data_IF_034145773082
#
_entry.id   IF_034145773082
#
_cell.length_a   1.000
_cell.length_b   1.000
_cell.length_c   1.000
_cell.angle_alpha   90.00
_cell.angle_beta   90.00
_cell.angle_gamma   90.00
#
_symmetry.space_group_name_H-M   'P 1'
#
loop_
_entity.id
_entity.type
_entity.pdbx_description
1 polymer ?
#
# COMPACT_ATOMS: atom_id res chain seq x y z
N UNK A 1 10.63 14.71 -4.06
CA UNK A 1 11.45 13.55 -3.95
C UNK A 1 11.46 12.47 -3.78
N UNK A 2 12.39 11.24 -4.32
CA UNK A 2 12.23 10.08 -4.17
C UNK A 2 12.81 9.30 -3.09
N UNK A 3 11.20 8.35 -2.38
CA UNK A 3 11.81 7.18 -1.65
C UNK A 3 12.12 6.29 -2.32
N UNK A 4 13.00 5.42 -1.13
CA UNK A 4 13.91 4.37 -1.60
C UNK A 4 12.50 2.62 -1.06
N UNK A 5 12.26 2.05 -2.53
CA UNK A 5 10.92 1.38 -1.87
C UNK A 5 11.59 -0.19 -1.48
N UNK A 6 11.29 -0.43 0.38
CA UNK A 6 11.37 -1.93 0.18
C UNK A 6 10.25 -2.28 0.63
N UNK A 7 10.05 -3.82 -0.07
CA UNK A 7 9.00 -4.99 0.49
C UNK A 7 9.19 -5.83 1.53
N UNK A 8 8.34 -5.80 2.52
CA UNK A 8 7.75 -7.32 3.12
C UNK A 8 7.86 -8.23 2.42
N UNK A 9 8.21 -9.67 2.95
CA UNK A 9 8.21 -10.92 2.59
C UNK A 9 6.33 -11.24 2.71
N UNK A 10 5.69 -10.68 3.46
CA UNK A 10 4.03 -10.65 3.25
C UNK A 10 3.84 -9.59 2.20
N UNK A 11 4.31 -8.63 1.71
CA UNK A 11 3.89 -8.10 0.42
C UNK A 11 4.15 -8.74 -0.54
N UNK A 12 5.29 -9.17 -0.60
CA UNK A 12 5.60 -10.32 -2.12
C UNK A 12 4.82 -11.28 -2.01
N UNK A 13 4.40 -12.13 -1.24
CA UNK A 13 3.02 -13.02 -1.12
C UNK A 13 1.76 -12.57 -1.60
N UNK A 14 1.47 -11.60 -0.98
CA UNK A 14 0.11 -10.81 -1.37
C UNK A 14 -0.03 -10.61 -3.07
N UNK A 15 1.26 -9.65 -3.59
CA UNK A 15 1.11 -9.36 -4.63
C UNK A 15 0.88 -10.18 -5.66
N UNK A 16 1.90 -11.72 -5.23
CA UNK A 16 1.75 -12.89 -6.75
C UNK A 16 0.61 -13.39 -6.35
N UNK A 17 -0.27 -13.49 -5.56
CA UNK A 17 -2.04 -13.71 -5.21
C UNK A 17 -2.96 -12.84 -5.80
N UNK A 18 -2.93 -11.39 -5.70
CA UNK A 18 -3.17 -10.54 -6.32
C UNK A 18 -3.00 -10.89 -8.00
N UNK A 19 -2.19 -10.99 -8.73
CA UNK A 19 -1.91 -11.48 -10.34
C UNK A 19 -2.56 -12.88 -10.02
N UNK A 20 -2.35 -13.89 -9.16
CA UNK A 20 -3.36 -15.11 -9.67
C UNK A 20 -4.85 -14.76 -9.63
N UNK A 21 -5.29 -13.90 -8.86
CA UNK A 21 -6.81 -13.14 -8.72
C UNK A 21 -7.15 -12.59 -10.26
N UNK A 22 -6.56 -12.35 -10.78
CA UNK A 22 -6.31 -11.07 -11.70
C UNK A 22 -6.76 -10.01 -11.72
N UNK A 23 -6.22 -9.56 -10.32
CA UNK A 23 -6.23 -7.41 -10.60
C UNK A 23 -5.39 -7.20 -11.58
N UNK A 24 -5.60 -5.95 -11.50
CA UNK A 24 -4.52 -5.11 -12.81
C UNK A 24 -3.91 -4.53 -11.55
N UNK A 25 -2.53 -5.26 -11.62
CA UNK A 25 -1.51 -4.81 -10.93
C UNK A 25 -0.69 -3.50 -11.56
N UNK A 26 -0.93 -3.04 -12.78
CA UNK A 26 -0.70 -2.10 -12.82
C UNK A 26 -1.15 -0.77 -11.94
N UNK A 27 -2.54 -0.98 -11.93
CA UNK A 27 -2.88 -0.15 -10.57
C UNK A 27 -2.51 -0.15 -9.57
N UNK A 28 -2.25 -1.02 -9.00
CA UNK A 28 -1.59 -0.60 -7.55
C UNK A 28 0.11 -0.05 -8.04
N UNK A 29 0.88 -0.33 -8.97
CA UNK A 29 1.87 -0.42 -8.97
C UNK A 29 1.98 1.51 -9.31
N UNK A 30 1.18 2.20 -10.07
CA UNK A 30 0.65 3.46 -10.46
C UNK A 30 0.63 4.29 -8.95
N UNK A 31 0.07 3.67 -8.12
CA UNK A 31 -0.24 4.01 -6.83
C UNK A 31 1.36 4.38 -5.92
N UNK A 32 2.01 3.07 -6.29
CA UNK A 32 3.21 2.95 -5.27
C UNK A 32 4.21 3.92 -5.87
N UNK A 33 4.21 4.38 -7.46
CA UNK A 33 5.15 5.41 -8.05
C UNK A 33 4.73 6.69 -7.56
N UNK A 34 3.81 7.27 -7.05
CA UNK A 34 2.73 8.38 -6.72
C UNK A 34 3.35 8.01 -5.93
N UNK A 35 3.40 7.59 -4.81
CA UNK A 35 3.94 7.57 -3.30
C UNK A 35 5.00 7.94 -3.02
N UNK A 36 5.94 6.79 -3.79
CA UNK A 36 7.46 6.82 -3.83
C UNK A 36 7.82 8.91 -4.48
N UNK A 37 7.29 8.78 -5.63
CA UNK A 37 7.39 10.40 -5.84
C UNK A 37 7.11 11.61 -5.16
N UNK A 38 6.06 11.13 -3.75
CA UNK A 38 5.86 11.76 -3.06
C UNK A 38 4.68 12.90 -3.78
N UNK A 39 3.82 12.58 -4.46
CA UNK A 39 2.71 13.05 -5.43
C UNK A 39 1.86 12.57 -4.16
N UNK A 40 0.96 13.83 -4.12
CA UNK A 40 -0.43 13.52 -3.48
C UNK A 40 -1.52 12.69 -4.21
N UNK A 41 -1.70 11.74 -3.54
CA UNK A 41 -3.06 10.62 -4.24
C UNK A 41 -4.21 11.10 -4.05
N UNK A 42 -4.98 10.85 -5.12
CA UNK A 42 -6.60 11.84 -5.21
C UNK A 42 -7.50 11.03 -4.05
N UNK A 43 -8.39 11.74 -3.72
CA UNK A 43 -9.43 11.62 -2.75
C UNK A 43 -9.57 10.35 -2.70
N UNK A 44 -10.51 9.81 -4.41
CA UNK A 44 -10.42 9.00 -4.06
C UNK A 44 -10.13 7.35 -3.69
N UNK A 45 -8.69 7.62 -3.45
CA UNK A 45 -7.82 6.63 -3.22
C UNK A 45 -8.02 6.67 -1.63
N UNK A 46 -8.67 7.34 -0.83
CA UNK A 46 -9.16 7.22 0.86
C UNK A 46 -7.85 7.03 1.80
N UNK A 47 -6.58 7.62 0.94
CA UNK A 47 -5.20 7.75 1.90
C UNK A 47 -5.27 7.97 3.38
N UNK A 48 -5.06 7.26 4.43
CA UNK A 48 -5.18 7.86 5.50
C UNK A 48 -4.43 7.09 6.56
N UNK A 49 -4.02 7.75 7.88
CA UNK A 49 -3.25 6.87 8.42
C UNK A 49 -4.16 6.22 9.12
N UNK A 50 -3.37 4.65 9.84
CA UNK A 50 -4.48 3.67 10.60
C UNK A 50 -3.92 4.00 11.94
N UNK A 51 -4.96 3.37 13.02
CA UNK A 51 -5.05 3.62 14.12
C UNK A 51 -4.65 2.64 14.99
N UNK A 52 -4.58 2.67 16.72
CA UNK A 52 -4.53 2.07 17.44
C UNK A 52 -2.80 1.34 17.53
N UNK A 53 -2.65 0.37 17.12
CA UNK A 53 -1.31 -0.64 16.67
C UNK A 53 -1.08 -0.49 15.85
N UNK A 54 -1.31 -0.04 14.81
CA UNK A 54 -0.95 0.01 13.39
C UNK A 54 -0.50 2.23 12.90
N UNK A 55 -0.91 2.67 14.37
CA UNK A 55 -0.74 3.84 13.79
C UNK A 55 0.30 4.74 12.88
N UNK A 56 1.36 3.91 13.17
CA UNK A 56 2.61 4.01 12.04
C UNK A 56 2.66 4.17 10.79
N UNK A 57 0.78 3.03 10.25
CA UNK A 57 1.10 2.50 9.15
C UNK A 57 -0.09 3.37 8.31
N UNK A 58 -0.04 3.53 7.41
CA UNK A 58 -1.36 4.13 6.27
C UNK A 58 -1.50 3.01 5.45
N UNK A 59 -2.96 3.39 4.67
CA UNK A 59 -3.67 2.92 3.92
C UNK A 59 -4.05 3.46 2.92
N UNK A 60 -4.20 2.77 1.82
CA UNK A 60 -5.07 3.54 0.97
C UNK A 60 -5.84 2.46 0.37
N UNK A 61 -6.72 2.58 -0.52
CA UNK A 61 -7.34 2.25 -1.33
C UNK A 61 -7.16 1.66 -2.88
N UNK A 62 -7.06 1.27 -3.30
CA UNK A 62 -6.42 0.77 -4.90
C UNK A 62 -7.76 0.54 -5.63
N UNK A 63 -9.06 -0.22 -4.98
CA UNK A 63 -10.31 -0.61 -5.29
C UNK A 63 -11.09 -0.22 -3.92
N UNK A 64 -12.19 -0.37 -3.77
CA UNK A 64 -13.28 -0.41 -2.29
C UNK A 64 -12.74 -1.18 -1.67
N UNK A 65 -12.57 -2.61 -2.13
CA UNK A 65 -11.87 -3.49 -1.27
C UNK A 65 -10.49 -4.43 -1.61
N UNK A 66 -9.14 -3.47 -2.24
CA UNK A 66 -8.16 -3.75 -2.50
C UNK A 66 -7.40 -2.82 -1.91
N UNK A 67 -6.83 -2.66 -0.83
CA UNK A 67 -5.93 -1.96 -0.12
C UNK A 67 -4.83 -1.76 -0.24
N UNK A 68 -3.73 -1.14 -0.02
CA UNK A 68 -2.33 -0.83 0.45
C UNK A 68 -1.91 -0.30 1.67
N UNK A 69 -1.57 -1.45 2.49
CA UNK A 69 -0.60 -0.41 3.75
C UNK A 69 0.62 -0.26 3.70
N UNK A 70 1.17 0.06 4.18
CA UNK A 70 2.52 1.14 3.69
C UNK A 70 2.93 2.00 4.91
N UNK A 71 4.27 1.91 4.88
CA UNK A 71 5.24 2.71 5.96
C UNK A 71 6.12 3.78 5.16
N UNK A 72 5.64 5.35 5.36
CA UNK A 72 6.28 5.81 4.73
C UNK A 72 7.07 7.45 5.65
N UNK A 73 8.58 6.90 5.81
CA UNK A 73 9.11 7.34 6.61
C UNK A 73 10.26 8.62 5.55
N UNK A 74 9.99 10.00 5.90
CA UNK A 74 10.52 10.87 5.42
C UNK A 74 12.38 11.03 5.66
N UNK A 75 12.70 10.64 7.10
CA UNK A 75 13.98 10.75 7.86
C UNK A 75 15.25 9.73 6.92
N UNK A 76 14.47 9.19 6.40
CA UNK A 76 15.48 7.90 6.12
C UNK A 76 15.00 7.68 4.05
N UNK A 77 13.77 8.52 3.48
CA UNK A 77 13.57 8.58 2.19
C UNK A 77 13.43 7.33 2.32
N UNK A 78 12.90 6.09 2.97
CA UNK A 78 12.09 5.28 2.97
C UNK A 78 10.72 4.96 2.74
N UNK A 79 10.38 4.39 1.41
CA UNK A 79 8.39 3.82 1.50
C UNK A 79 8.86 1.81 1.24
N UNK A 80 8.32 1.69 2.59
CA UNK A 80 8.09 0.19 2.86
C UNK A 80 6.18 -0.17 2.50
N UNK A 81 6.45 -1.21 1.68
CA UNK A 81 5.53 -2.08 0.97
C UNK A 81 4.74 -3.19 2.30
N UNK A 82 3.94 -2.97 2.66
CA UNK A 82 3.66 -3.78 4.15
C UNK A 82 2.77 -5.20 3.68
N UNK A 83 1.54 -4.97 2.94
CA UNK A 83 0.72 -5.66 2.19
C UNK A 83 0.03 -4.80 1.55
N UNK A 84 -1.13 -6.06 0.86
CA UNK A 84 -1.91 -5.72 -0.23
C UNK A 84 -2.96 -6.99 0.09
N UNK A 85 -4.34 -6.70 0.02
CA UNK A 85 -5.36 -7.27 -0.14
C UNK A 85 -6.33 -6.94 0.03
N UNK A 86 -7.58 -7.55 0.19
CA UNK A 86 -8.83 -7.09 0.85
C UNK A 86 -8.93 -7.08 2.18
N UNK A 87 -10.40 -6.33 2.53
CA UNK A 87 -10.28 -6.17 4.47
C UNK A 87 -10.30 -7.54 4.83
N UNK A 88 -10.52 -8.19 4.40
CA UNK A 88 -10.81 -9.60 5.15
C UNK A 88 -9.38 -10.46 5.06
N UNK A 89 -8.38 -9.95 4.23
CA UNK A 89 -6.81 -10.73 4.26
C UNK A 89 -6.16 -9.77 4.90
N UNK A 90 -6.37 -8.44 5.45
CA UNK A 90 -5.34 -7.36 5.85
C UNK A 90 -5.67 -7.82 7.84
N UNK A 91 -7.42 -7.79 7.53
CA UNK A 91 -7.97 -7.43 9.22
C UNK A 91 -8.89 -8.72 9.51
N UNK A 92 -8.75 -9.24 8.47
CA UNK A 92 -9.72 -10.76 9.19
C UNK A 92 -11.29 -10.54 8.88
N UNK A 93 -11.50 -9.14 8.42
CA UNK A 93 -13.22 -9.35 8.36
C UNK A 93 -14.10 -9.58 7.47
#
# INVERSE_FOLDING_TARGET
MTYIIKKTSQFKKSYKLAVKRGLDVTLLEDVINKLKDDIPLEEKFHDHQLSGNMKLFRECHIHPDWLLVYLKQESILTLTLVDTGTHADLFGN
#
